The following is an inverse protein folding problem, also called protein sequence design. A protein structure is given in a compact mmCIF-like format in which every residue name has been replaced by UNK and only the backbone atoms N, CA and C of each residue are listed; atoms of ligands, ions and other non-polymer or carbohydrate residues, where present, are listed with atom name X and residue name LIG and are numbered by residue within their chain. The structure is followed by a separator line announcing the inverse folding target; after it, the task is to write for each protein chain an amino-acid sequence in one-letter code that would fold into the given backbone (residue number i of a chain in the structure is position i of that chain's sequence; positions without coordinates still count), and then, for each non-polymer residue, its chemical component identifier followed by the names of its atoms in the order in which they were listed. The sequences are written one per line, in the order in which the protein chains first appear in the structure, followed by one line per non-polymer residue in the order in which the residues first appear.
data_IF_464477513426
#
_entry.id   IF_464477513426
#
_cell.length_a   1.000
_cell.length_b   1.000
_cell.length_c   1.000
_cell.angle_alpha   90.00
_cell.angle_beta   90.00
_cell.angle_gamma   90.00
#
_symmetry.space_group_name_H-M   'P 1'
#
loop_
_entity.id
_entity.type
_entity.pdbx_description
1 polymer ?
#
# COMPACT_ATOMS: atom_id res chain seq x y z
N UNK A 1 22.31 3.92 23.03
CA UNK A 1 22.01 2.93 23.49
C UNK A 1 21.24 2.72 21.95
N UNK A 2 21.34 1.60 21.16
CA UNK A 2 20.30 1.17 20.20
C UNK A 2 19.45 0.09 20.51
N UNK A 3 18.41 0.94 21.22
CA UNK A 3 17.54 -0.41 20.90
C UNK A 3 17.31 -1.32 20.01
N UNK A 4 17.22 -2.38 20.25
CA UNK A 4 16.81 -3.82 19.36
C UNK A 4 15.51 -3.20 18.10
N UNK A 5 15.55 -3.19 17.45
CA UNK A 5 13.95 -3.25 16.37
C UNK A 5 13.11 -3.69 17.20
N UNK A 6 12.11 -2.88 16.77
CA UNK A 6 10.75 -3.25 17.25
C UNK A 6 9.97 -4.88 16.46
N UNK A 7 9.47 -5.93 17.23
CA UNK A 7 9.38 -7.18 16.31
C UNK A 7 8.12 -6.69 15.66
N UNK A 8 7.39 -6.64 14.52
CA UNK A 8 6.65 -6.48 14.01
C UNK A 8 6.54 -7.82 12.60
N UNK A 9 5.74 -8.18 11.92
CA UNK A 9 4.87 -8.82 10.96
C UNK A 9 4.86 -8.48 9.38
N UNK A 10 4.10 -7.30 9.70
CA UNK A 10 4.47 -6.11 8.36
C UNK A 10 4.55 -5.00 8.73
N UNK A 11 5.12 -3.40 7.82
CA UNK A 11 5.11 -2.56 8.03
C UNK A 11 4.74 -1.93 6.94
N UNK A 12 3.99 -1.08 6.72
CA UNK A 12 3.02 0.35 5.23
C UNK A 12 3.75 1.36 5.70
N UNK A 13 4.18 1.96 4.42
CA UNK A 13 4.70 3.27 3.90
C UNK A 13 3.98 3.45 3.16
N UNK A 14 2.87 4.73 3.20
CA UNK A 14 1.96 5.02 1.88
C UNK A 14 2.04 6.26 2.14
N UNK A 15 2.68 6.62 0.59
CA UNK A 15 2.42 8.35 0.38
C UNK A 15 2.08 8.22 -0.86
N UNK A 16 1.70 9.40 -1.65
CA UNK A 16 1.55 9.87 -3.17
C UNK A 16 2.93 10.47 -3.70
N UNK A 17 4.26 9.95 -2.64
CA UNK A 17 5.43 10.36 -3.76
C UNK A 17 6.33 8.72 -3.88
N UNK A 18 5.57 7.60 -3.28
CA UNK A 18 5.99 6.23 -3.29
C UNK A 18 6.27 6.29 -5.28
N UNK A 19 7.84 5.73 -5.60
CA UNK A 19 7.87 6.00 -7.27
C UNK A 19 6.84 7.16 -7.93
N UNK A 20 6.96 8.08 -7.39
CA UNK A 20 6.36 9.31 -7.94
C UNK A 20 6.72 10.65 -7.35
N UNK A 21 8.25 10.78 -8.09
CA UNK A 21 9.32 12.20 -7.78
C UNK A 21 8.76 13.03 -7.93
N UNK A 22 8.31 14.04 -6.69
CA UNK A 22 7.34 15.55 -6.96
C UNK A 22 8.19 16.29 -6.38
N UNK A 23 8.57 16.10 -5.02
CA UNK A 23 9.57 16.57 -4.23
C UNK A 23 9.84 16.54 -2.51
N UNK A 24 9.89 16.82 -1.47
CA UNK A 24 10.67 16.80 -0.44
C UNK A 24 10.21 15.01 0.14
N UNK A 25 9.33 14.70 0.32
CA UNK A 25 8.94 13.69 0.64
C UNK A 25 9.28 12.39 -0.27
N UNK A 26 9.59 12.11 -1.15
CA UNK A 26 10.37 11.49 -2.24
C UNK A 26 11.38 11.39 -1.28
N UNK A 27 12.48 12.41 -0.94
CA UNK A 27 13.42 12.06 -0.30
C UNK A 27 13.53 11.76 1.12
N UNK A 28 13.28 12.04 1.70
CA UNK A 28 12.73 11.47 3.10
C UNK A 28 12.36 9.75 2.70
N UNK A 29 11.14 9.78 2.03
CA UNK A 29 10.90 8.00 1.94
C UNK A 29 12.17 7.34 1.59
N UNK A 30 12.68 7.50 0.27
CA UNK A 30 14.00 6.83 -0.22
C UNK A 30 14.85 6.75 0.42
N UNK A 31 14.97 7.48 1.68
CA UNK A 31 16.38 7.31 2.54
C UNK A 31 16.23 6.53 3.69
N UNK A 32 15.22 6.61 4.55
CA UNK A 32 14.18 5.86 5.03
C UNK A 32 14.28 4.76 4.63
N UNK A 33 14.00 4.30 3.17
CA UNK A 33 13.82 2.79 2.99
C UNK A 33 14.77 1.85 3.08
N UNK A 34 16.41 2.28 2.67
CA UNK A 34 17.14 1.28 3.44
C UNK A 34 17.42 1.15 4.60
N UNK A 35 16.96 1.94 5.03
CA UNK A 35 17.38 1.43 6.28
C UNK A 35 16.43 0.25 6.93
N UNK A 36 15.50 0.58 6.56
CA UNK A 36 13.96 -0.03 6.97
C UNK A 36 14.45 -1.76 6.17
N UNK A 37 14.51 -1.38 4.80
CA UNK A 37 14.83 -2.69 4.49
C UNK A 37 16.15 -3.65 4.73
N UNK A 38 16.90 -2.66 5.72
CA UNK A 38 18.08 -3.81 6.16
C UNK A 38 17.31 -3.87 7.32
N UNK A 39 16.63 -3.55 8.33
CA UNK A 39 15.86 -3.97 9.36
C UNK A 39 15.03 -5.01 9.43
N UNK A 40 14.07 -4.89 8.29
CA UNK A 40 12.84 -5.76 8.47
C UNK A 40 13.08 -6.01 7.44
N UNK A 41 13.52 -5.92 6.43
CA UNK A 41 13.88 -7.17 4.68
C UNK A 41 11.98 -6.93 4.49
N UNK A 42 11.67 -7.69 3.38
CA UNK A 42 10.51 -7.99 3.00
C UNK A 42 9.29 -7.94 3.75
N UNK A 43 9.67 -7.83 4.95
CA UNK A 43 8.13 -7.24 5.99
C UNK A 43 7.69 -5.84 5.80
N UNK A 44 8.37 -4.78 5.08
CA UNK A 44 8.35 -3.40 4.58
C UNK A 44 7.80 -3.41 3.46
N UNK A 45 6.49 -2.96 3.16
CA UNK A 45 5.28 -2.78 1.96
C UNK A 45 5.45 -1.30 2.08
N UNK A 46 5.97 -0.56 0.70
CA UNK A 46 5.43 0.58 -0.03
C UNK A 46 4.14 0.84 -1.32
N UNK A 47 3.45 1.50 -0.34
CA UNK A 47 2.59 1.70 -1.10
C UNK A 47 2.25 3.16 -1.77
N UNK A 48 2.06 3.63 -3.04
CA UNK A 48 1.87 4.48 -3.90
C UNK A 48 1.06 4.41 -5.03
N UNK A 49 0.60 5.74 -5.52
CA UNK A 49 -0.16 5.74 -6.63
C UNK A 49 0.15 5.40 -7.55
N UNK A 50 -0.74 4.37 -8.44
CA UNK A 50 -0.63 4.06 -9.83
C UNK A 50 -0.90 5.51 -10.80
N UNK A 51 -0.67 6.60 -11.25
CA UNK A 51 -0.54 7.17 -11.74
C UNK A 51 -0.52 7.53 -13.36
N UNK A 52 0.60 6.01 -13.34
CA UNK A 52 1.07 5.78 -14.99
C UNK A 52 0.29 5.47 -15.93
N UNK A 53 0.66 4.80 -17.02
CA UNK A 53 0.16 4.19 -17.65
C UNK A 53 1.19 2.57 -18.71
N UNK A 54 0.42 1.81 -19.04
CA UNK A 54 1.59 0.42 -19.65
C UNK A 54 2.54 0.94 -20.95
N UNK A 55 2.11 2.46 -21.56
CA UNK A 55 2.91 2.76 -22.56
C UNK A 55 3.88 3.50 -22.29
N UNK A 56 3.43 4.15 -20.49
CA UNK A 56 4.83 5.34 -19.72
C UNK A 56 4.54 4.95 -18.43
N UNK A 57 5.31 3.73 -18.21
CA UNK A 57 5.14 2.93 -16.80
C UNK A 57 6.11 3.84 -15.92
N UNK A 58 6.77 3.96 -14.54
CA UNK A 58 7.22 5.02 -13.62
C UNK A 58 8.85 4.48 -13.81
N UNK A 59 8.88 5.48 -13.94
CA UNK A 59 10.96 5.08 -14.11
C UNK A 59 11.52 4.54 -13.08
N UNK A 60 10.70 4.59 -11.61
CA UNK A 60 11.59 4.53 -10.74
C UNK A 60 10.66 3.16 -9.77
N UNK A 61 9.96 2.91 -10.99
CA UNK A 61 9.07 1.25 -10.63
C UNK A 61 9.62 -0.25 -11.53
N UNK A 62 9.98 -1.29 -10.65
CA UNK A 62 10.51 -2.51 -11.55
C UNK A 62 9.02 -3.34 -10.72
N UNK A 63 8.44 -3.87 -12.25
CA UNK A 63 7.47 -4.86 -11.95
C UNK A 63 8.28 -6.52 -11.39
N UNK A 64 7.62 -7.09 -10.78
CA UNK A 64 7.74 -8.46 -10.10
C UNK A 64 6.07 -9.42 -10.36
N UNK A 65 6.52 -10.58 -11.00
CA UNK A 65 5.77 -11.19 -11.45
C UNK A 65 5.97 -12.70 -9.90
N UNK A 66 6.25 -12.72 -8.74
CA UNK A 66 6.95 -12.97 -7.86
C UNK A 66 6.16 -13.09 -6.29
N UNK A 67 6.46 -11.64 -6.28
CA UNK A 67 6.16 -10.99 -5.41
C UNK A 67 4.78 -10.52 -4.90
N UNK A 68 4.39 -11.15 -3.37
CA UNK A 68 2.55 -11.10 -2.97
C UNK A 68 1.98 -11.41 -3.77
N UNK A 69 2.55 -12.83 -4.61
CA UNK A 69 1.53 -13.35 -5.66
C UNK A 69 0.54 -14.07 -4.93
N UNK A 70 0.48 -15.07 -3.63
CA UNK A 70 -0.60 -15.21 -3.40
C UNK A 70 -1.42 -14.57 -2.95
N UNK A 71 -1.25 -13.62 -2.28
CA UNK A 71 -1.97 -12.27 -2.46
C UNK A 71 -2.96 -11.99 -3.35
N UNK A 72 -2.02 -11.74 -4.55
CA UNK A 72 -2.72 -10.85 -5.91
C UNK A 72 -3.67 -12.16 -6.13
N UNK A 73 -3.40 -13.62 -6.39
CA UNK A 73 -4.20 -14.45 -6.93
C UNK A 73 -5.30 -14.35 -6.08
N UNK A 74 -5.83 -14.10 -4.76
CA UNK A 74 -7.17 -14.33 -4.00
C UNK A 74 -7.03 -12.80 -3.50
N UNK A 75 -7.12 -11.86 -3.71
CA UNK A 75 -7.19 -10.60 -3.54
C UNK A 75 -8.50 -10.57 -4.16
N UNK A 76 -9.42 -9.81 -3.47
CA UNK A 76 -10.95 -9.66 -4.05
C UNK A 76 -11.06 -7.84 -3.54
N UNK A 77 -10.85 -7.30 -4.51
CA UNK A 77 -10.58 -5.93 -4.51
C UNK A 77 -11.69 -5.02 -5.63
N UNK A 78 -12.18 -4.36 -4.68
CA UNK A 78 -13.30 -3.49 -5.54
C UNK A 78 -13.27 -2.87 -6.80
N UNK A 79 -14.37 -2.41 -7.96
CA UNK A 79 -13.95 -2.36 -9.03
C UNK A 79 -13.53 -1.00 -9.20
N UNK A 80 -12.40 -1.16 -10.16
CA UNK A 80 -11.98 0.45 -10.41
C UNK A 80 -10.76 0.10 -9.56
N UNK A 81 -9.89 -0.85 -8.56
CA UNK A 81 -9.06 -0.89 -7.90
C UNK A 81 -8.55 -1.89 -8.41
N UNK A 82 -7.04 -1.59 -8.45
CA UNK A 82 -6.02 -2.67 -8.98
C UNK A 82 -4.81 -2.11 -8.91
N UNK A 83 -3.39 -3.34 -8.62
CA UNK A 83 -2.40 -2.48 -8.49
C UNK A 83 -1.91 -3.46 -8.71
N UNK A 84 -0.33 -2.70 -9.41
CA UNK A 84 1.26 -3.44 -9.82
C UNK A 84 1.96 -3.61 -8.58
N UNK A 85 2.63 -4.81 -8.86
CA UNK A 85 3.86 -4.81 -7.45
C UNK A 85 4.69 -5.53 -7.56
N UNK A 86 5.94 -4.95 -7.34
CA UNK A 86 7.38 -4.89 -7.75
C UNK A 86 8.15 -4.14 -6.56
N UNK A 87 9.06 -3.50 -7.06
CA UNK A 87 10.44 -2.92 -6.46
C UNK A 87 10.68 -1.26 -6.94
N UNK A 88 10.79 -0.60 -5.35
CA UNK A 88 10.96 0.78 -5.77
C UNK A 88 12.84 0.73 -6.25
N UNK A 89 13.27 1.18 -7.62
CA UNK A 89 13.96 0.74 -7.80
C UNK A 89 14.90 2.61 -7.46
N UNK A 90 15.56 2.06 -6.10
CA UNK A 90 16.17 3.12 -4.90
C UNK A 90 17.49 1.96 -4.41
N UNK A 91 17.92 2.66 -3.43
CA UNK A 91 18.79 2.17 -2.55
C UNK A 91 18.10 0.99 -1.37
N UNK A 92 18.21 -0.62 -1.12
CA UNK A 92 17.04 -1.20 -0.50
C UNK A 92 16.43 -1.58 -1.67
N UNK A 93 15.76 -1.67 -2.42
CA UNK A 93 15.08 -1.71 -3.15
C UNK A 93 13.71 -2.77 -2.31
N UNK A 94 12.95 -1.72 -1.55
CA UNK A 94 11.82 -2.25 -1.42
C UNK A 94 10.96 -2.68 -1.65
N UNK A 95 9.71 -3.58 -1.54
CA UNK A 95 8.84 -4.15 -1.99
C UNK A 95 7.56 -2.68 -2.14
N UNK A 96 6.82 -2.57 -2.87
CA UNK A 96 6.25 -1.44 -3.10
C UNK A 96 4.69 -2.05 -3.84
N UNK A 97 4.07 -1.29 -3.74
CA UNK A 97 2.23 -2.10 -4.16
C UNK A 97 1.61 -0.64 -4.93
N UNK A 98 1.52 -0.48 -6.39
CA UNK A 98 1.37 0.78 -6.64
C UNK A 98 -0.49 0.52 -6.76
N UNK A 99 -1.15 1.66 -6.37
CA UNK A 99 -2.44 1.03 -6.63
C UNK A 99 -3.35 2.39 -7.41
N UNK A 100 -3.86 1.70 -8.50
CA UNK A 100 -5.12 2.42 -9.25
C UNK A 100 -6.25 2.47 -8.45
N UNK A 101 -6.54 3.74 -8.48
CA UNK A 101 -7.53 3.99 -7.41
C UNK A 101 -8.72 4.57 -8.33
N UNK A 102 -9.22 4.81 -9.21
CA UNK A 102 -10.02 5.61 -10.22
C UNK A 102 -11.72 4.97 -9.71
N UNK A 103 -12.06 3.84 -9.37
CA UNK A 103 -13.27 3.06 -9.00
C UNK A 103 -13.67 3.97 -7.17
N UNK A 104 -12.91 4.66 -6.53
CA UNK A 104 -13.14 5.33 -5.83
C UNK A 104 -13.70 6.95 -5.74
N UNK A 105 -13.56 7.17 -7.09
CA UNK A 105 -14.31 8.14 -7.36
C UNK A 105 -15.95 8.26 -7.52
N UNK A 106 -16.14 6.90 -8.14
CA UNK A 106 -17.53 6.29 -7.85
C UNK A 106 -18.55 5.96 -6.55
N UNK A 107 -17.33 6.07 -5.44
CA UNK A 107 -18.25 5.85 -4.27
C UNK A 107 -17.84 7.12 -3.41
N UNK A 108 -17.25 8.37 -3.88
CA UNK A 108 -16.73 9.25 -2.97
C UNK A 108 -17.44 9.63 -2.05
N UNK A 109 -19.04 9.90 -2.31
CA UNK A 109 -19.69 10.64 -1.51
C UNK A 109 -20.56 9.55 -0.92
N UNK A 110 -20.79 8.64 -1.09
CA UNK A 110 -20.93 7.86 0.24
C UNK A 110 -19.56 7.76 1.49
N UNK A 111 -18.47 7.97 0.88
CA UNK A 111 -17.20 7.55 1.47
C UNK A 111 -17.39 8.64 2.35
N UNK A 112 -17.41 10.04 1.56
CA UNK A 112 -17.61 11.76 2.77
C UNK A 112 -18.71 11.61 3.70
N UNK A 113 -19.66 10.79 3.09
CA UNK A 113 -20.66 11.18 4.36
C UNK A 113 -20.86 10.32 5.60
N UNK A 114 -19.82 9.28 5.09
CA UNK A 114 -19.66 8.11 6.61
C UNK A 114 -18.43 9.17 7.51
N UNK A 115 -17.52 9.58 6.58
CA UNK A 115 -16.54 10.61 7.10
C UNK A 115 -17.19 11.65 7.85
N UNK A 116 -18.27 12.49 7.42
CA UNK A 116 -18.94 13.14 7.91
C UNK A 116 -20.01 12.74 9.68
N UNK A 117 -20.26 11.43 9.44
CA UNK A 117 -21.30 10.70 10.31
C UNK A 117 -20.25 10.48 11.59
N UNK A 118 -19.15 9.40 11.63
CA UNK A 118 -18.23 9.21 12.06
C UNK A 118 -17.29 10.13 13.44
N UNK A 119 -16.77 11.05 12.15
CA UNK A 119 -15.64 11.97 12.26
C UNK A 119 -15.96 13.27 12.04
N UNK A 120 -16.78 13.99 12.20
CA UNK A 120 -17.30 15.47 11.22
C UNK A 120 -16.52 16.05 10.52
N UNK A 121 -15.87 14.71 9.84
CA UNK A 121 -15.04 15.69 8.46
C UNK A 121 -15.88 16.04 7.54
N UNK A 122 -15.92 17.52 6.73
CA UNK A 122 -16.32 17.94 6.11
C UNK A 122 -15.88 17.97 5.04
N UNK A 123 -15.70 17.07 4.03
CA UNK A 123 -15.22 16.55 2.75
C UNK A 123 -16.26 16.97 1.22
N UNK A 124 -17.35 17.41 1.41
CA UNK A 124 -18.25 17.55 0.35
C UNK A 124 -18.14 18.84 0.07
N UNK A 125 -17.47 19.63 0.50
CA UNK A 125 -17.29 20.85 0.24
C UNK A 125 -15.80 21.43 -0.20
N UNK A 126 -15.33 20.43 -0.08
CA UNK A 126 -12.94 20.53 -0.28
C UNK A 126 -13.54 20.65 -1.94
N UNK A 127 -12.40 20.93 -2.30
CA UNK A 127 -12.27 21.54 -3.51
C UNK A 127 -10.86 21.58 -4.13
N UNK A 128 -10.42 22.05 -5.22
CA UNK A 128 -9.03 21.74 -6.01
C UNK A 128 -8.91 19.78 -6.16
N UNK A 129 -7.94 19.43 -6.14
CA UNK A 129 -7.14 18.24 -6.27
C UNK A 129 -7.40 17.31 -4.52
N UNK A 130 -8.36 17.49 -3.84
CA UNK A 130 -9.06 17.08 -2.70
C UNK A 130 -9.67 15.67 -2.34
N UNK A 131 -10.28 15.75 -3.91
CA UNK A 131 -10.90 14.16 -4.34
C UNK A 131 -9.78 13.33 -4.88
N UNK A 132 -8.54 13.80 -4.94
CA UNK A 132 -7.38 12.91 -5.57
C UNK A 132 -6.72 12.19 -4.52
N UNK A 133 -6.51 12.77 -3.87
CA UNK A 133 -5.63 12.45 -2.66
C UNK A 133 -6.75 11.51 -1.81
N UNK A 134 -7.93 11.98 -1.41
CA UNK A 134 -8.79 11.47 -0.97
C UNK A 134 -8.98 9.59 -1.70
N UNK A 135 -9.39 9.60 -2.86
CA UNK A 135 -9.47 8.45 -3.19
C UNK A 135 -8.30 7.75 -3.49
N UNK A 136 -7.22 8.55 -3.76
CA UNK A 136 -5.75 7.80 -3.14
C UNK A 136 -5.60 6.82 -2.23
N UNK A 137 -5.91 7.73 -1.05
CA UNK A 137 -5.76 6.99 0.43
C UNK A 137 -7.07 5.82 0.85
N UNK A 138 -8.03 6.19 0.57
CA UNK A 138 -9.33 5.20 0.37
C UNK A 138 -8.66 3.66 -0.33
N UNK A 139 -8.54 3.71 -1.73
CA UNK A 139 -8.20 2.82 -2.50
C UNK A 139 -6.90 2.58 -1.63
N UNK A 140 -6.12 3.05 -0.92
CA UNK A 140 -4.24 2.58 -0.23
C UNK A 140 -5.02 1.71 1.31
N UNK A 141 -5.85 2.45 1.97
CA UNK A 141 -6.70 1.91 3.04
C UNK A 141 -7.05 0.08 2.68
N UNK A 142 -8.23 0.15 1.71
CA UNK A 142 -8.64 -1.39 1.52
C UNK A 142 -7.25 -2.45 0.74
N UNK A 143 -6.75 -1.82 0.43
CA UNK A 143 -5.47 -2.68 -0.60
C UNK A 143 -4.45 -3.14 0.98
N UNK A 144 -4.48 -2.46 1.08
CA UNK A 144 -3.95 -2.48 2.91
C UNK A 144 -4.66 -3.91 4.04
N UNK A 145 -5.73 -3.08 4.39
CA UNK A 145 -6.40 -4.34 4.73
C UNK A 145 -6.93 -5.55 4.02
N UNK A 146 -6.70 -5.70 2.41
CA UNK A 146 -6.54 -7.28 1.80
C UNK A 146 -5.19 -7.87 2.04
N UNK A 147 -4.44 -7.19 2.54
CA UNK A 147 -2.57 -7.86 2.60
C UNK A 147 -2.77 -8.01 3.87
N UNK A 148 -3.58 -7.27 4.84
CA UNK A 148 -3.49 -8.00 6.61
C UNK A 148 -4.55 -9.00 6.94
N UNK A 149 -5.70 -9.12 6.00
CA UNK A 149 -6.58 -10.16 6.17
C UNK A 149 -6.14 -11.77 5.79
N UNK A 150 -5.37 -11.23 4.22
CA UNK A 150 -4.57 -12.39 3.53
C UNK A 150 -3.30 -12.88 4.69
N UNK A 151 -2.81 -12.49 5.28
CA UNK A 151 -1.44 -12.79 6.18
C UNK A 151 -1.82 -13.09 7.46
N UNK A 152 -3.21 -12.59 7.98
CA UNK A 152 -3.69 -13.33 9.35
C UNK A 152 -4.16 -14.86 8.98
N UNK A 153 -5.17 -14.86 7.73
CA UNK A 153 -5.16 -16.18 7.01
C UNK A 153 -3.97 -17.72 7.01
N UNK A 154 -3.08 -16.94 6.33
CA UNK A 154 -1.59 -17.58 6.52
C UNK A 154 -1.45 -18.22 7.85
N UNK A 155 -1.28 -17.07 8.89
CA UNK A 155 -0.82 -17.33 10.36
C UNK A 155 -2.09 -18.41 11.01
N UNK A 156 -3.08 -17.86 10.86
CA UNK A 156 -3.87 -19.53 11.25
C UNK A 156 -4.65 -20.98 10.82
N UNK A 157 -3.84 -21.04 9.26
CA UNK A 157 -3.27 -22.05 8.51
C UNK A 157 -2.25 -23.00 9.04
N UNK A 158 -1.15 -22.32 9.43
CA UNK A 158 0.17 -22.74 9.93
C UNK A 158 -0.66 -23.21 11.61
N UNK A 159 -0.91 -22.49 12.37
CA UNK A 159 -1.06 -22.91 13.67
C UNK A 159 -2.10 -24.10 13.39
N UNK A 160 -3.13 -24.20 12.54
CA UNK A 160 -3.65 -25.64 12.39
C UNK A 160 -3.23 -26.34 11.81
N UNK A 161 -2.26 -26.92 10.92
CA UNK A 161 -1.21 -27.75 10.62
C UNK A 161 -0.26 -28.31 11.34
N UNK A 162 0.15 -27.03 12.39
CA UNK A 162 0.88 -27.47 13.30
C UNK A 162 0.41 -28.57 14.98
N UNK A 163 -0.96 -28.22 14.97
CA UNK A 163 -2.19 -29.11 15.79
C UNK A 163 -2.23 -30.02 15.00
N UNK A 164 -2.20 -30.28 13.86
CA UNK A 164 -2.49 -31.71 13.42
C UNK A 164 -1.26 -32.73 13.28
N UNK A 165 0.06 -31.70 13.23
CA UNK A 165 0.91 -32.92 13.13
C UNK A 165 1.46 -33.01 14.57
N UNK A 166 0.85 -33.43 15.61
CA UNK A 166 1.18 -33.97 17.30
C UNK A 166 0.76 -35.48 16.86
#
# INVERSE_FOLDING_TARGET
MDKAPVNLDLLFETSWEVCNKIGGIYTVLSTKAKTLQKLYKDKVIFIGPDVWSDENPSPYFIPSNTLLKGWKAKANLPEGVSVRVGRWDIPGRPIVVLVKFDGMYAVKDEFYGRMWDLYKVDSLHAYGDYDEGCAFAHAAGIVIESICDYTCLLYTSDAADDRISV
#
